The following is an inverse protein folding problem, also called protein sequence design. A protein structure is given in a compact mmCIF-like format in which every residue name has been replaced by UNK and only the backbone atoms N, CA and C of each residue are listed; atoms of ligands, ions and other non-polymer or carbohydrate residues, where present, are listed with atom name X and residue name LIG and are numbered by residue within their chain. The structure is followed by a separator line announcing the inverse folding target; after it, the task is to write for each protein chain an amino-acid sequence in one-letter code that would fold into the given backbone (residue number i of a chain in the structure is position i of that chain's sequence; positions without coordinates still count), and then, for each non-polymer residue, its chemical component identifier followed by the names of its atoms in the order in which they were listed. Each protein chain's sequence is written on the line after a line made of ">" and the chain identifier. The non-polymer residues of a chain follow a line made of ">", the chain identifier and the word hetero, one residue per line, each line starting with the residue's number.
data_IF_388591327592
#
_entry.id   IF_388591327592
#
_cell.length_a   1.000
_cell.length_b   1.000
_cell.length_c   1.000
_cell.angle_alpha   90.00
_cell.angle_beta   90.00
_cell.angle_gamma   90.00
#
_symmetry.space_group_name_H-M   'P 1'
#
loop_
_entity.id
_entity.type
_entity.pdbx_description
1 polymer ?
#
# COMPACT_ATOMS: atom_id res chain seq x y z
N UNK A 1 6.60 -14.33 11.78
CA UNK A 1 6.99 -13.57 10.62
C UNK A 1 7.53 -13.87 8.95
N UNK A 2 7.32 -14.57 8.59
CA UNK A 2 7.57 -15.00 6.97
C UNK A 2 5.99 -15.16 6.09
N UNK A 3 6.57 -14.98 4.98
CA UNK A 3 5.11 -15.68 3.80
C UNK A 3 4.52 -16.73 4.33
N UNK A 4 5.35 -17.51 4.80
CA UNK A 4 4.15 -18.54 5.08
C UNK A 4 3.58 -18.48 6.48
N UNK A 5 3.16 -17.76 7.46
CA UNK A 5 2.68 -17.14 8.31
C UNK A 5 1.48 -16.18 7.52
N UNK A 6 2.26 -15.16 6.14
CA UNK A 6 1.29 -14.40 6.08
C UNK A 6 -0.12 -15.38 4.80
N UNK A 7 0.76 -16.08 4.61
CA UNK A 7 -0.50 -17.11 3.54
C UNK A 7 -1.76 -18.12 4.60
N UNK A 8 -0.83 -18.05 5.75
CA UNK A 8 -1.51 -18.88 6.78
C UNK A 8 -2.66 -18.07 7.24
N UNK A 9 -2.36 -16.41 7.64
CA UNK A 9 -3.45 -15.47 7.77
C UNK A 9 -4.38 -15.39 6.71
N UNK A 10 -3.93 -15.05 5.20
CA UNK A 10 -4.92 -15.12 3.97
C UNK A 10 -5.79 -16.38 4.12
N UNK A 11 -5.67 -17.79 5.04
CA UNK A 11 -5.64 -18.71 4.43
C UNK A 11 -7.28 -18.86 5.91
N UNK A 12 -7.09 -18.13 6.87
CA UNK A 12 -8.12 -18.09 8.44
C UNK A 12 -8.85 -16.87 7.65
N UNK A 13 -8.64 -15.35 6.83
CA UNK A 13 -9.43 -14.76 6.20
C UNK A 13 -10.42 -14.86 5.77
N UNK A 14 -10.64 -16.19 5.33
CA UNK A 14 -11.84 -17.28 4.59
C UNK A 14 -12.54 -17.27 5.39
N UNK A 15 -12.43 -17.55 6.58
CA UNK A 15 -13.75 -18.20 7.52
C UNK A 15 -14.60 -16.94 7.90
N UNK A 16 -16.14 -17.48 8.02
CA UNK A 16 -16.93 -15.83 7.61
C UNK A 16 -17.06 -15.78 9.04
N UNK A 17 -16.83 -16.16 10.16
CA UNK A 17 -16.88 -15.60 11.39
C UNK A 17 -15.44 -14.86 11.38
N UNK A 18 -15.04 -14.60 10.91
CA UNK A 18 -13.44 -13.69 10.88
C UNK A 18 -14.00 -12.26 10.03
N UNK A 19 -14.90 -12.34 8.74
CA UNK A 19 -15.08 -11.29 8.19
C UNK A 19 -16.29 -10.68 8.65
N UNK A 20 -17.44 -11.43 9.70
CA UNK A 20 -18.51 -10.56 10.70
C UNK A 20 -17.57 -9.54 11.65
N UNK A 21 -16.19 -9.86 11.99
CA UNK A 21 -15.68 -9.22 13.33
C UNK A 21 -14.82 -8.52 13.02
N UNK A 22 -14.13 -8.36 11.51
CA UNK A 22 -13.08 -7.70 11.00
C UNK A 22 -13.73 -7.14 9.68
N UNK A 23 -13.53 -5.78 9.40
CA UNK A 23 -13.92 -5.50 7.49
C UNK A 23 -12.88 -4.94 7.58
N UNK A 24 -11.90 -4.86 7.75
CA UNK A 24 -10.55 -3.99 7.58
C UNK A 24 -9.31 -4.55 7.85
N UNK A 25 -8.21 -5.33 7.14
CA UNK A 25 -6.84 -4.92 7.39
C UNK A 25 -6.10 -4.27 6.73
N UNK A 26 -5.05 -3.95 7.84
CA UNK A 26 -4.06 -3.32 7.67
C UNK A 26 -2.52 -4.00 7.43
N UNK A 27 -2.14 -3.60 6.54
CA UNK A 27 -0.71 -3.55 6.28
C UNK A 27 0.59 -3.15 6.67
N UNK A 28 1.26 -3.24 8.13
CA UNK A 28 1.87 -2.15 8.36
C UNK A 28 3.39 -3.13 8.74
N UNK A 29 4.40 -2.69 7.76
CA UNK A 29 4.50 -2.12 6.56
C UNK A 29 4.62 -2.61 4.98
N UNK A 30 4.26 -1.96 4.23
CA UNK A 30 4.37 -2.97 2.78
C UNK A 30 6.26 -2.31 2.60
N UNK A 31 6.85 -2.08 3.18
CA UNK A 31 8.18 -2.29 2.87
C UNK A 31 8.77 -4.01 3.67
N UNK A 32 8.24 -4.20 4.62
CA UNK A 32 8.36 -5.44 5.52
C UNK A 32 7.50 -6.54 4.69
N UNK A 33 6.45 -6.18 4.33
CA UNK A 33 5.61 -7.22 3.18
C UNK A 33 6.46 -7.44 1.98
N UNK A 34 7.61 -6.20 1.48
CA UNK A 34 8.71 -6.33 0.22
C UNK A 34 9.37 -7.20 0.79
N UNK A 35 10.18 -7.29 1.73
CA UNK A 35 11.35 -8.14 2.32
C UNK A 35 11.34 -9.66 2.27
N UNK A 36 9.69 -9.55 2.99
CA UNK A 36 9.16 -11.07 2.93
C UNK A 36 8.73 -11.56 1.90
N UNK A 37 8.66 -11.41 0.53
CA UNK A 37 8.33 -11.47 -0.84
C UNK A 37 9.79 -11.46 -1.53
N UNK A 38 10.76 -11.39 -1.41
CA UNK A 38 11.97 -11.39 -1.56
C UNK A 38 12.62 -12.41 -1.02
N UNK A 39 12.74 -12.61 0.10
CA UNK A 39 13.02 -13.48 1.07
C UNK A 39 12.30 -15.13 1.07
N UNK A 40 11.01 -15.07 0.29
CA UNK A 40 10.53 -16.15 -0.01
C UNK A 40 10.81 -16.79 -1.46
N UNK A 41 11.26 -15.55 -2.27
CA UNK A 41 11.45 -16.41 -3.23
C UNK A 41 12.80 -16.63 -3.48
N UNK A 42 13.65 -16.22 -3.34
CA UNK A 42 15.28 -16.74 -2.09
C UNK A 42 15.15 -18.44 -1.50
N UNK A 43 14.81 -18.17 -0.69
CA UNK A 43 14.58 -19.41 -0.36
C UNK A 43 14.08 -20.43 -0.69
N UNK A 44 13.01 -20.61 -1.64
CA UNK A 44 12.56 -21.45 -2.46
C UNK A 44 13.43 -21.83 -3.46
N UNK A 45 14.26 -20.73 -3.95
CA UNK A 45 15.10 -21.96 -4.61
C UNK A 45 16.83 -21.41 -4.59
N UNK A 46 17.39 -22.07 -2.80
CA UNK A 46 18.35 -21.32 -2.83
C UNK A 46 19.65 -20.77 -3.43
N UNK A 47 19.10 -19.36 -2.98
CA UNK A 47 19.50 -18.24 -4.16
C UNK A 47 20.11 -17.06 -3.46
N UNK A 48 20.47 -16.60 -3.17
CA UNK A 48 21.18 -15.14 -2.12
C UNK A 48 20.63 -13.84 -2.59
N UNK A 49 20.57 -13.86 -4.07
CA UNK A 49 19.96 -12.43 -4.65
C UNK A 49 19.05 -12.82 -5.90
N UNK A 50 17.59 -11.88 -5.66
CA UNK A 50 16.81 -12.02 -7.08
C UNK A 50 17.68 -12.14 -8.52
N UNK A 51 18.53 -11.66 -8.62
CA UNK A 51 19.09 -11.95 -10.18
C UNK A 51 19.70 -13.65 -10.43
N UNK A 52 20.03 -14.19 -9.24
CA UNK A 52 20.42 -15.83 -9.61
C UNK A 52 19.22 -16.50 -9.59
N UNK A 53 17.96 -15.74 -9.61
CA UNK A 53 16.86 -16.42 -9.91
C UNK A 53 16.15 -15.78 -11.22
N UNK A 54 17.22 -15.91 -12.33
CA UNK A 54 16.85 -16.01 -13.30
C UNK A 54 16.61 -14.28 -13.63
N UNK A 55 16.51 -12.68 -13.01
CA UNK A 55 16.59 -11.98 -12.90
C UNK A 55 15.56 -11.01 -13.07
N UNK A 56 15.49 -10.81 -14.30
CA UNK A 56 14.44 -9.93 -15.02
C UNK A 56 13.22 -11.43 -15.44
N UNK A 57 13.53 -12.20 -15.27
CA UNK A 57 12.83 -12.97 -16.03
C UNK A 57 11.68 -14.27 -14.64
N UNK A 58 12.15 -15.46 -14.40
CA UNK A 58 11.51 -16.39 -13.17
C UNK A 58 11.50 -15.42 -12.06
N UNK A 59 12.86 -14.47 -11.16
CA UNK A 59 12.32 -14.50 -10.00
C UNK A 59 11.60 -13.05 -9.91
N UNK A 60 11.70 -11.82 -10.96
CA UNK A 60 10.73 -10.76 -11.15
C UNK A 60 9.38 -11.36 -10.96
N UNK A 61 9.20 -12.80 -11.81
CA UNK A 61 7.52 -13.11 -11.62
C UNK A 61 7.02 -13.46 -10.84
N UNK A 62 7.63 -14.31 -9.45
CA UNK A 62 7.61 -14.92 -8.45
C UNK A 62 7.46 -13.71 -7.72
N UNK A 63 8.46 -13.02 -7.54
CA UNK A 63 8.10 -11.80 -6.81
C UNK A 63 6.61 -11.31 -6.65
N UNK A 64 6.38 -10.53 -8.09
CA UNK A 64 4.95 -10.25 -8.59
C UNK A 64 3.77 -10.67 -8.16
N UNK A 65 3.96 -12.43 -8.44
CA UNK A 65 3.09 -12.96 -7.73
C UNK A 65 3.15 -13.29 -6.49
N UNK A 66 3.92 -13.36 -5.39
CA UNK A 66 3.87 -12.82 -3.96
C UNK A 66 2.84 -11.63 -3.73
N UNK A 67 3.36 -10.64 -4.42
CA UNK A 67 3.52 -9.11 -4.34
C UNK A 67 1.39 -9.23 -4.39
N UNK A 68 0.91 -10.06 -5.19
CA UNK A 68 -0.53 -10.53 -5.54
C UNK A 68 -1.37 -11.17 -4.27
N UNK A 69 -0.88 -11.31 -3.25
CA UNK A 69 -1.44 -11.65 -2.57
C UNK A 69 -2.36 -10.88 -1.28
N UNK A 70 -1.85 -9.27 -1.51
CA UNK A 70 -2.91 -8.36 -1.40
C UNK A 70 -4.08 -8.22 -1.51
N UNK A 71 -4.11 -8.74 -3.24
CA UNK A 71 -5.30 -8.19 -3.67
C UNK A 71 -6.60 -9.53 -3.58
N UNK A 72 -5.12 -10.92 -3.06
CA UNK A 72 -6.56 -11.85 -2.67
C UNK A 72 -7.62 -11.34 -1.48
N UNK A 73 -6.61 -10.95 -0.42
CA UNK A 73 -7.49 -10.23 0.73
C UNK A 73 -8.81 -9.20 0.66
N UNK A 74 -8.62 -8.62 -0.78
CA UNK A 74 -9.23 -7.71 -1.07
C UNK A 74 -10.82 -8.73 -1.97
N UNK A 75 -10.22 -9.40 -2.17
CA UNK A 75 -11.26 -10.79 -3.04
C UNK A 75 -11.84 -11.12 -2.21
N UNK A 76 -11.87 -11.41 -1.09
CA UNK A 76 -12.08 -11.96 -0.03
C UNK A 76 -13.11 -11.11 0.58
N UNK A 77 -13.53 -9.67 0.45
CA UNK A 77 -14.02 -8.73 0.84
C UNK A 77 -13.46 -7.40 1.74
N UNK A 78 -12.71 -8.19 2.14
CA UNK A 78 -11.86 -6.89 2.91
C UNK A 78 -11.39 -5.48 2.60
N UNK A 79 -11.34 -4.24 3.51
CA UNK A 79 -10.69 -3.35 2.92
C UNK A 79 -9.30 -3.48 3.26
N UNK A 80 -8.54 -3.02 2.25
CA UNK A 80 -6.70 -3.59 2.88
C UNK A 80 -6.13 -1.62 2.84
N UNK A 81 -5.98 -1.59 3.94
CA UNK A 81 -5.15 -0.34 4.40
C UNK A 81 -3.59 -0.63 4.21
N UNK A 82 -2.49 0.11 3.14
CA UNK A 82 -1.38 -0.35 3.57
C UNK A 82 -0.55 1.00 3.71
N UNK A 83 0.40 0.81 5.07
CA UNK A 83 1.19 1.75 5.24
C UNK A 83 2.68 1.57 4.84
N UNK A 84 3.30 2.58 4.41
CA UNK A 84 4.49 2.45 3.68
C UNK A 84 5.23 3.89 4.40
N UNK A 85 6.88 3.55 4.46
CA UNK A 85 8.16 4.68 4.72
C UNK A 85 8.14 5.48 3.26
N UNK A 86 7.89 6.61 3.69
CA UNK A 86 8.66 7.58 2.62
C UNK A 86 10.46 7.26 2.43
N UNK A 87 10.65 7.62 1.46
CA UNK A 87 12.22 8.49 1.22
C UNK A 87 12.39 9.50 0.41
N UNK A 88 13.39 10.73 0.96
CA UNK A 88 13.58 11.58 0.38
C UNK A 88 14.52 11.49 -1.15
N UNK A 89 14.10 11.99 -2.65
CA UNK A 89 14.76 11.80 -3.68
C UNK A 89 15.05 12.85 -3.84
N UNK A 90 16.48 13.11 -4.36
CA UNK A 90 16.98 14.22 -5.22
C UNK A 90 17.37 13.90 -6.39
N UNK A 91 16.51 14.43 -7.60
CA UNK A 91 17.40 14.23 -8.45
C UNK A 91 18.40 14.91 -9.22
N UNK A 92 19.39 14.52 -9.48
CA UNK A 92 20.58 14.89 -9.68
C UNK A 92 21.01 15.98 -10.63
N UNK A 93 20.01 15.56 -12.25
CA UNK A 93 19.92 16.06 -13.19
C UNK A 93 18.69 17.45 -13.04
N UNK A 94 17.80 17.56 -12.85
CA UNK A 94 17.06 18.35 -12.45
C UNK A 94 17.27 19.11 -11.61
N UNK A 95 17.82 18.83 -9.91
CA UNK A 95 17.63 19.24 -8.73
C UNK A 95 16.33 19.18 -8.21
N UNK A 96 15.56 18.94 -8.56
CA UNK A 96 14.37 18.58 -7.92
C UNK A 96 14.26 17.86 -7.17
N UNK A 97 13.53 17.67 -5.58
CA UNK A 97 13.71 16.95 -4.58
C UNK A 97 12.06 16.54 -4.54
N UNK A 98 11.84 15.42 -3.87
CA UNK A 98 10.41 14.86 -3.68
C UNK A 98 10.94 14.01 -3.01
N UNK A 99 9.39 13.66 -2.57
CA UNK A 99 9.11 12.48 -1.45
C UNK A 99 8.75 11.77 -2.02
N UNK A 100 8.94 10.46 -1.96
CA UNK A 100 8.32 8.88 -3.08
C UNK A 100 8.33 7.95 -1.83
N UNK A 101 7.30 6.86 -1.93
CA UNK A 101 7.16 5.92 -1.28
C UNK A 101 8.35 5.00 -1.39
N UNK A 102 9.25 4.16 -0.74
CA UNK A 102 10.23 3.58 -0.08
C UNK A 102 10.28 2.18 -0.81
N UNK A 103 8.89 1.49 -0.93
CA UNK A 103 8.76 0.19 -1.37
C UNK A 103 9.26 0.49 -2.64
N UNK A 104 10.05 -0.42 -3.32
CA UNK A 104 10.35 -0.67 -4.78
C UNK A 104 9.22 -0.15 -6.17
N UNK A 105 9.48 0.13 -7.09
CA UNK A 105 8.41 0.67 -8.44
C UNK A 105 7.85 -1.17 -8.40
N UNK A 106 8.02 -2.38 -8.95
CA UNK A 106 7.12 -3.13 -8.73
C UNK A 106 6.20 -3.12 -7.90
N UNK A 107 6.55 -3.17 -6.61
CA UNK A 107 5.37 -3.24 -5.52
C UNK A 107 4.54 -1.78 -5.06
N UNK A 108 5.13 -0.98 -5.28
CA UNK A 108 4.05 0.45 -5.39
C UNK A 108 3.36 -0.16 -6.61
N UNK A 109 3.66 0.05 -7.53
CA UNK A 109 2.70 -0.18 -8.90
C UNK A 109 1.65 -1.25 -8.80
N UNK A 110 1.68 -2.33 -8.59
CA UNK A 110 1.15 -3.70 -8.00
C UNK A 110 0.00 -3.27 -6.97
N UNK A 111 0.33 -2.23 -5.76
CA UNK A 111 -0.60 -1.87 -4.66
C UNK A 111 -1.49 -0.59 -5.09
N UNK A 112 -0.62 0.71 -5.77
CA UNK A 112 -1.32 1.62 -6.33
C UNK A 112 -2.48 1.30 -7.27
N UNK A 113 -2.44 0.79 -8.55
CA UNK A 113 -3.42 0.54 -9.29
C UNK A 113 -4.58 -0.32 -9.06
N UNK A 114 -4.63 -1.19 -8.04
CA UNK A 114 -6.00 -1.08 -7.02
C UNK A 114 -6.13 -0.41 -5.63
N UNK A 115 -5.32 0.93 -5.20
CA UNK A 115 -5.66 1.50 -4.14
C UNK A 115 -6.69 2.98 -4.96
N UNK A 116 -7.55 3.27 -4.28
CA UNK A 116 -8.41 4.44 -4.54
C UNK A 116 -7.90 5.47 -4.39
N UNK A 117 -6.89 5.50 -2.79
CA UNK A 117 -6.59 7.02 -2.33
C UNK A 117 -5.30 6.09 -2.48
N UNK A 118 -3.90 7.89 -2.53
CA UNK A 118 -2.89 7.25 -2.21
C UNK A 118 -2.10 8.52 -1.50
N UNK A 119 -1.87 8.54 0.10
CA UNK A 119 -1.88 10.05 0.80
C UNK A 119 -0.13 9.46 1.73
N UNK A 120 -0.11 11.40 1.19
CA UNK A 120 1.35 11.55 2.47
C UNK A 120 0.99 11.96 3.48
N UNK A 121 1.36 11.16 4.98
CA UNK A 121 1.06 11.90 6.04
C UNK A 121 2.26 12.70 7.18
N UNK A 122 2.28 13.56 7.53
CA UNK A 122 3.34 14.48 7.64
C UNK A 122 2.78 15.64 9.13
N UNK A 123 4.06 15.92 9.70
CA UNK A 123 3.38 16.90 10.60
C UNK A 123 3.69 18.49 10.20
N UNK A 124 2.72 19.29 10.88
CA UNK A 124 2.90 20.54 10.45
C UNK A 124 2.46 21.44 12.38
N UNK A 125 3.42 22.62 12.49
CA UNK A 125 2.87 23.05 13.78
C UNK A 125 2.26 21.96 14.97
N UNK A 126 2.87 21.19 15.20
CA UNK A 126 2.72 20.56 16.15
C UNK A 126 0.97 18.66 15.81
N UNK A 127 0.63 19.57 14.56
CA UNK A 127 -0.51 18.50 14.05
C UNK A 127 -0.43 17.53 13.02
N UNK A 128 -0.99 16.52 13.13
CA UNK A 128 -0.90 16.06 11.80
C UNK A 128 -1.66 15.92 11.10
N UNK A 129 -1.33 16.37 9.51
CA UNK A 129 -2.07 15.95 8.12
C UNK A 129 -2.11 15.34 7.05
N UNK A 130 -2.57 14.95 6.42
CA UNK A 130 -2.67 13.97 4.91
C UNK A 130 -3.14 14.84 3.90
N UNK A 131 -2.14 14.36 2.79
CA UNK A 131 -2.73 15.07 1.38
C UNK A 131 -2.90 13.61 0.84
N UNK A 132 -3.83 14.24 -0.49
CA UNK A 132 -4.14 12.77 -2.00
C UNK A 132 -3.46 13.45 -2.88
N UNK A 133 -3.18 14.92 -2.64
CA UNK A 133 -3.03 15.57 -4.23
C UNK A 133 -1.59 15.48 -5.04
N UNK A 134 -1.57 15.04 -5.73
CA UNK A 134 -0.16 14.87 -6.39
C UNK A 134 0.43 16.04 -6.54
N UNK A 135 1.56 16.28 -6.82
CA UNK A 135 2.36 17.02 -7.01
C UNK A 135 3.99 17.09 -7.31
N UNK A 136 4.84 18.15 -8.05
CA UNK A 136 6.24 17.18 -8.13
C UNK A 136 6.90 16.86 -6.71
N UNK A 137 6.07 17.52 -5.25
CA UNK A 137 6.96 16.87 -4.55
C UNK A 137 6.39 15.59 -3.90
N UNK A 138 5.18 15.13 -4.22
CA UNK A 138 4.39 14.27 -3.82
C UNK A 138 4.46 13.57 -5.32
N UNK A 139 4.98 12.67 -5.96
CA UNK A 139 4.76 12.32 -7.45
C UNK A 139 3.77 10.86 -7.26
N UNK A 140 3.94 10.35 -6.47
CA UNK A 140 3.37 9.27 -6.21
C UNK A 140 1.69 9.17 -5.87
N UNK A 141 1.21 10.03 -5.39
CA UNK A 141 0.25 10.66 -4.37
C UNK A 141 -1.13 10.48 -5.57
N UNK A 142 -2.48 9.89 -5.02
CA UNK A 142 -3.72 9.11 -5.93
C UNK A 142 -4.73 9.90 -4.79
N UNK A 143 -5.92 10.51 -5.61
CA UNK A 143 -7.01 10.98 -5.22
C UNK A 143 -8.35 10.99 -5.98
N UNK A 144 -8.97 9.81 -5.89
CA UNK A 144 -10.11 9.48 -7.05
C UNK A 144 -11.55 10.09 -6.50
N UNK A 145 -11.44 10.63 -5.44
CA UNK A 145 -12.45 11.55 -4.66
C UNK A 145 -12.39 13.06 -4.61
N UNK A 146 -11.47 13.45 -5.10
CA UNK A 146 -11.41 14.55 -5.18
C UNK A 146 -11.45 15.64 -3.96
N UNK A 147 -10.31 14.82 -2.97
CA UNK A 147 -10.38 15.68 -1.71
C UNK A 147 -9.88 16.96 -1.81
N UNK A 148 -10.13 17.28 -0.29
CA UNK A 148 -9.62 18.65 0.24
C UNK A 148 -7.92 18.55 -0.25
N UNK A 149 -6.81 19.44 0.03
CA UNK A 149 -5.44 19.53 -0.84
C UNK A 149 -4.58 19.33 0.89
N UNK A 150 -5.50 19.40 1.95
CA UNK A 150 -4.33 19.30 3.42
C UNK A 150 -5.83 19.04 4.09
N UNK A 151 -5.57 17.73 4.52
CA UNK A 151 -6.61 17.31 5.83
C UNK A 151 -6.24 16.86 6.78
N UNK A 152 -6.68 17.84 8.06
CA UNK A 152 -6.25 17.57 9.29
C UNK A 152 -6.50 16.22 9.64
N UNK A 153 -5.85 15.00 10.49
CA UNK A 153 -6.19 13.81 10.54
C UNK A 153 -7.50 13.78 11.56
N UNK A 154 -7.60 14.64 12.31
CA UNK A 154 -8.54 14.68 13.35
C UNK A 154 -10.00 14.72 12.58
N UNK A 155 -10.44 15.74 11.69
CA UNK A 155 -11.52 15.96 10.46
C UNK A 155 -11.07 14.88 9.68
N UNK A 156 -10.45 13.39 9.21
CA UNK A 156 -10.54 13.14 7.76
C UNK A 156 -11.45 12.17 8.37
N UNK A 157 -12.30 11.86 8.85
CA UNK A 157 -13.48 10.60 8.81
C UNK A 157 -14.60 11.47 8.36
N UNK A 158 -15.01 12.91 9.14
CA UNK A 158 -16.08 13.60 8.47
C UNK A 158 -15.77 14.06 6.78
N UNK A 159 -14.30 14.32 6.45
CA UNK A 159 -14.12 14.45 5.05
C UNK A 159 -14.65 13.27 4.15
N UNK A 160 -14.16 11.85 4.99
CA UNK A 160 -14.36 10.93 4.02
C UNK A 160 -15.50 10.48 3.99
N UNK A 161 -16.59 10.85 5.20
CA UNK A 161 -17.81 10.67 4.97
C UNK A 161 -18.90 11.29 3.98
N UNK A 162 -18.18 12.85 3.67
CA UNK A 162 -18.85 13.73 3.18
C UNK A 162 -18.69 13.12 1.40
N UNK A 163 -17.13 12.99 1.05
CA UNK A 163 -16.91 12.28 -0.04
C UNK A 163 -17.37 11.45 -0.61
N UNK A 164 -17.75 10.00 -0.01
CA UNK A 164 -18.45 9.34 -0.66
C UNK A 164 -20.17 9.45 -0.54
N UNK A 165 -21.17 10.12 0.12
CA UNK A 165 -22.05 10.83 0.24
C UNK A 165 -22.08 11.62 -1.17
N UNK A 166 -21.49 12.37 -1.36
CA UNK A 166 -21.47 13.18 -2.67
C UNK A 166 -21.29 12.25 -3.79
N UNK A 167 -20.94 11.13 -3.54
CA UNK A 167 -20.32 10.34 -4.84
C UNK A 167 -21.97 9.50 -4.75
N UNK A 168 -22.84 9.84 -3.64
CA UNK A 168 -24.52 8.61 -3.62
C UNK A 168 -24.13 7.16 -2.79
N UNK A 169 -22.90 7.17 -1.81
CA UNK A 169 -22.40 6.09 -1.42
C UNK A 169 -24.01 6.47 -0.01
N UNK A 170 -24.07 5.21 0.91
CA UNK A 170 -24.38 4.96 2.12
C UNK A 170 -23.70 4.50 2.85
N UNK A 171 -23.13 4.86 4.22
CA UNK A 171 -22.53 4.07 5.63
C UNK A 171 -23.34 4.16 6.46
N UNK A 172 -24.94 4.24 6.33
CA UNK A 172 -25.81 3.38 7.22
C UNK A 172 -26.27 1.68 7.41
N UNK A 173 -24.85 1.12 6.82
CA UNK A 173 -25.05 0.01 6.80
C UNK A 173 -23.98 -0.55 7.66
#
# INVERSE_FOLDING_TARGET
>A
NSMSDFKSIIGQLRNPALKNKFSCIVIDTLDKYEEFCERYVLENRDAEILKDVGGFGEGSLRFKSALRNIGLIQSLGYTVHCIAQSSHVKDFDTKKESDSLKPNKNTFSSCREGAFLVGYMYQKDGERYVTFKKSDKYPDLKDTFNLPTEINIKDLKDVWVKAVEDLGGDFTT
#
